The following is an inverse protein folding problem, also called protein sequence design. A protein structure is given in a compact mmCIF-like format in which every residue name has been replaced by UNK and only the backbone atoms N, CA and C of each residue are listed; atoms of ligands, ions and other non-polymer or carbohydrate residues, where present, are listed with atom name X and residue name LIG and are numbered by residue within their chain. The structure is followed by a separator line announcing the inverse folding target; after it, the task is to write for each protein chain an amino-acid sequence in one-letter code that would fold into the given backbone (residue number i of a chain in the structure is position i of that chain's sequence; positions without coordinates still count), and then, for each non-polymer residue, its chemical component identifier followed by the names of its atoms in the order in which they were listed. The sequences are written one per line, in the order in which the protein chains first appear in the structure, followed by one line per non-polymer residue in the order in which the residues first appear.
data_IF_608474868463
#
_entry.id   IF_608474868463
#
_cell.length_a   1.000
_cell.length_b   1.000
_cell.length_c   1.000
_cell.angle_alpha   90.00
_cell.angle_beta   90.00
_cell.angle_gamma   90.00
#
_symmetry.space_group_name_H-M   'P 1'
#
loop_
_entity.id
_entity.type
_entity.pdbx_description
1 polymer ?
#
# COMPACT_ATOMS: atom_id res chain seq x y z
N UNK A 1 -30.00 7.60 -11.36
CA UNK A 1 -29.32 5.89 -11.36
C UNK A 1 -28.41 5.63 -11.85
N UNK A 2 -28.57 6.16 -13.53
CA UNK A 2 -28.16 5.30 -14.82
C UNK A 2 -26.51 6.56 -14.55
N UNK A 3 -26.61 7.55 -14.24
CA UNK A 3 -25.82 9.20 -14.44
C UNK A 3 -24.87 8.59 -13.35
N UNK A 4 -25.31 8.55 -12.10
CA UNK A 4 -24.54 8.18 -11.01
C UNK A 4 -23.54 6.89 -11.13
N UNK A 5 -23.96 5.49 -11.62
CA UNK A 5 -23.28 4.60 -12.24
C UNK A 5 -22.35 5.42 -13.43
N UNK A 6 -22.39 5.67 -14.54
CA UNK A 6 -21.96 6.11 -15.33
C UNK A 6 -20.50 6.82 -14.71
N UNK A 7 -20.91 7.85 -13.72
CA UNK A 7 -20.31 9.10 -13.01
C UNK A 7 -18.82 8.23 -11.88
N UNK A 8 -19.35 7.06 -11.45
CA UNK A 8 -19.04 6.25 -10.57
C UNK A 8 -17.41 5.26 -11.45
N UNK A 9 -17.69 4.77 -12.37
CA UNK A 9 -17.07 4.23 -13.78
C UNK A 9 -15.74 5.08 -14.31
N UNK A 10 -16.44 6.00 -14.49
CA UNK A 10 -15.62 7.29 -14.61
C UNK A 10 -14.14 7.83 -13.95
N UNK A 11 -14.91 7.88 -12.46
CA UNK A 11 -14.16 8.27 -11.44
C UNK A 11 -12.98 7.01 -11.44
N UNK A 12 -13.79 5.68 -10.86
CA UNK A 12 -12.92 4.58 -10.87
C UNK A 12 -11.85 4.44 -11.80
N UNK A 13 -12.28 4.41 -12.70
CA UNK A 13 -11.16 4.14 -13.95
C UNK A 13 -9.88 5.82 -14.14
N UNK A 14 -10.62 6.65 -13.47
CA UNK A 14 -9.57 7.81 -13.48
C UNK A 14 -8.70 7.75 -12.34
N UNK A 15 -8.71 6.92 -10.80
CA UNK A 15 -8.78 6.83 -9.73
C UNK A 15 -7.21 5.53 -10.20
N UNK A 16 -7.41 4.98 -11.14
CA UNK A 16 -6.94 3.47 -10.90
C UNK A 16 -5.71 3.30 -12.53
N UNK A 17 -5.91 5.01 -13.47
CA UNK A 17 -5.04 5.10 -14.57
C UNK A 17 -4.12 6.55 -14.46
N UNK A 18 -2.64 6.00 -13.62
CA UNK A 18 -2.01 6.97 -13.18
C UNK A 18 -2.39 7.97 -14.51
N UNK A 19 -2.33 9.15 -14.28
CA UNK A 19 -1.79 10.21 -15.55
C UNK A 19 -0.58 10.58 -15.56
N UNK A 20 -0.23 10.79 -17.13
CA UNK A 20 1.09 11.11 -17.43
C UNK A 20 1.13 12.19 -17.31
N UNK A 21 1.61 12.85 -16.32
CA UNK A 21 2.05 14.69 -16.11
C UNK A 21 2.99 14.91 -17.47
N UNK A 22 2.05 15.99 -17.69
CA UNK A 22 2.74 17.09 -18.96
C UNK A 22 4.26 17.58 -17.99
N UNK A 23 5.13 18.27 -19.13
CA UNK A 23 6.19 19.22 -18.65
C UNK A 23 5.62 20.28 -18.14
N UNK A 24 5.57 20.57 -16.81
CA UNK A 24 4.62 21.41 -16.15
C UNK A 24 3.88 21.55 -15.12
N UNK A 25 3.46 20.58 -15.19
CA UNK A 25 2.18 19.49 -14.17
C UNK A 25 2.85 19.17 -13.56
N UNK A 26 4.12 18.57 -13.08
CA UNK A 26 4.90 18.15 -11.60
C UNK A 26 4.81 19.04 -10.51
N UNK A 27 4.15 20.38 -10.96
CA UNK A 27 4.09 21.23 -10.32
C UNK A 27 3.53 20.99 -8.91
N UNK A 28 3.60 20.13 -7.60
CA UNK A 28 2.98 20.31 -6.55
C UNK A 28 4.10 21.33 -5.78
N UNK A 29 3.86 21.75 -4.68
CA UNK A 29 4.48 22.68 -4.38
C UNK A 29 6.54 23.00 -4.02
N UNK A 30 6.78 22.50 -5.06
CA UNK A 30 8.06 22.33 -5.11
C UNK A 30 9.13 23.41 -5.00
N UNK A 31 9.23 24.11 -4.01
CA UNK A 31 10.23 25.55 -4.36
C UNK A 31 11.77 25.32 -3.68
N UNK A 32 12.01 25.10 -5.37
CA UNK A 32 13.54 25.10 -5.52
C UNK A 32 14.32 23.91 -6.60
N UNK A 33 15.27 24.53 -6.89
CA UNK A 33 16.41 24.17 -7.82
C UNK A 33 16.53 22.61 -7.61
N UNK A 34 16.82 21.60 -8.17
CA UNK A 34 17.60 20.65 -7.80
C UNK A 34 18.70 20.98 -6.87
N UNK A 35 20.14 21.95 -7.13
CA UNK A 35 20.85 22.06 -6.85
C UNK A 35 20.81 22.70 -5.14
N UNK A 36 19.22 23.39 -5.28
CA UNK A 36 18.83 24.14 -3.73
C UNK A 36 18.40 23.10 -2.88
N UNK A 37 17.79 21.62 -3.18
CA UNK A 37 17.64 20.25 -2.02
C UNK A 37 18.90 19.89 -2.17
N UNK A 38 19.31 19.29 -3.26
CA UNK A 38 20.70 18.80 -2.63
C UNK A 38 21.48 19.31 -1.54
N UNK A 39 21.60 20.81 -1.87
CA UNK A 39 22.11 21.62 -0.63
C UNK A 39 22.00 21.85 0.27
N UNK A 40 20.50 21.24 0.73
CA UNK A 40 19.77 21.32 2.17
C UNK A 40 20.02 20.02 2.26
N UNK A 41 20.53 18.67 1.78
CA UNK A 41 20.31 17.39 1.91
C UNK A 41 19.21 16.94 2.02
N UNK A 42 17.86 17.76 1.79
CA UNK A 42 16.46 17.05 1.41
C UNK A 42 16.54 16.11 0.40
N UNK A 43 17.65 15.24 -0.13
CA UNK A 43 18.20 13.93 -0.86
C UNK A 43 18.42 12.97 -0.46
N UNK A 44 18.28 13.15 1.07
CA UNK A 44 18.38 11.81 1.99
C UNK A 44 16.70 11.39 2.62
N UNK A 45 15.68 12.31 2.24
CA UNK A 45 15.07 12.26 2.98
C UNK A 45 13.64 11.02 2.55
N UNK A 46 13.53 10.26 3.62
CA UNK A 46 12.81 8.83 3.26
C UNK A 46 11.93 8.88 3.74
N UNK A 47 10.96 8.98 3.12
CA UNK A 47 8.95 8.26 3.85
C UNK A 47 8.75 7.51 3.84
N UNK A 48 7.76 7.22 5.06
CA UNK A 48 7.15 5.40 5.31
C UNK A 48 5.91 6.11 6.58
N UNK A 49 5.31 5.28 6.54
CA UNK A 49 4.39 4.66 7.54
C UNK A 49 4.95 4.12 8.97
N UNK A 50 4.64 4.73 9.74
CA UNK A 50 4.86 3.98 11.27
C UNK A 50 3.46 4.03 12.27
N UNK A 51 3.99 3.63 12.95
CA UNK A 51 3.09 3.87 14.48
C UNK A 51 3.18 4.97 14.59
N UNK A 52 2.26 5.71 15.54
CA UNK A 52 2.11 6.76 16.50
C UNK A 52 3.12 6.79 17.52
N UNK A 53 3.84 7.93 17.64
CA UNK A 53 4.87 7.98 19.19
C UNK A 53 4.14 7.81 20.37
N UNK A 54 4.97 7.14 21.00
CA UNK A 54 4.18 6.48 22.49
C UNK A 54 3.00 5.45 21.90
N UNK A 55 3.05 4.81 21.03
CA UNK A 55 2.18 3.92 20.87
C UNK A 55 2.98 2.14 20.61
N UNK A 56 2.98 1.21 21.41
CA UNK A 56 3.02 0.16 21.31
C UNK A 56 2.89 -1.00 20.01
N UNK A 57 1.79 -0.56 19.37
CA UNK A 57 1.23 -1.60 18.39
C UNK A 57 0.40 -0.43 17.01
N UNK A 58 0.39 -0.77 16.13
CA UNK A 58 -0.10 0.03 15.02
C UNK A 58 -0.71 -1.31 13.93
N UNK A 59 -1.64 -0.58 13.64
CA UNK A 59 -2.71 -1.39 12.51
C UNK A 59 -2.81 -0.82 11.11
N UNK A 60 -3.11 -1.54 10.11
CA UNK A 60 -3.63 -0.62 8.79
C UNK A 60 -4.20 -1.93 8.12
N UNK A 61 -5.40 -1.77 7.30
CA UNK A 61 -6.05 -2.45 6.34
C UNK A 61 -6.50 -1.74 5.36
N UNK A 62 -6.89 -3.15 3.93
CA UNK A 62 -7.35 -2.71 2.71
C UNK A 62 -8.44 -3.47 2.89
N UNK A 63 -9.67 -3.50 2.39
CA UNK A 63 -10.12 -4.54 2.24
C UNK A 63 -11.21 -4.26 0.85
N UNK A 64 -11.09 -5.84 0.19
CA UNK A 64 -12.30 -5.57 -0.99
C UNK A 64 -13.34 -6.86 -1.32
N UNK A 65 -14.27 -6.58 -1.23
CA UNK A 65 -15.55 -7.27 -1.70
C UNK A 65 -16.28 -6.88 -2.82
N UNK A 66 -16.57 -8.25 -3.37
CA UNK A 66 -16.85 -8.20 -4.57
C UNK A 66 -18.21 -9.63 -4.89
N UNK A 67 -18.67 -10.39 -3.91
CA UNK A 67 -20.18 -11.34 -3.72
C UNK A 67 -21.08 -10.16 -3.91
N UNK A 68 -21.37 -9.01 -3.33
CA UNK A 68 -22.44 -8.64 -3.82
C UNK A 68 -22.55 -8.05 -4.97
N UNK A 69 -21.98 -8.00 -5.85
CA UNK A 69 -22.08 -7.74 -7.50
C UNK A 69 -21.93 -9.23 -8.28
N UNK A 70 -22.09 -10.17 -7.65
CA UNK A 70 -22.11 -11.51 -8.26
C UNK A 70 -20.94 -11.89 -8.77
N UNK A 71 -19.90 -11.25 -8.60
CA UNK A 71 -18.30 -12.03 -8.68
C UNK A 71 -17.54 -12.25 -7.49
N UNK A 72 -16.83 -13.55 -8.08
CA UNK A 72 -15.37 -14.01 -6.88
C UNK A 72 -14.53 -13.64 -6.91
N UNK A 73 -13.17 -13.74 -6.35
CA UNK A 73 -11.79 -13.24 -6.56
C UNK A 73 -10.87 -15.04 -7.61
N UNK A 74 -10.98 -14.50 -7.89
CA UNK A 74 -10.18 -15.82 -9.27
C UNK A 74 -8.93 -15.63 -8.99
N UNK A 75 -8.36 -14.86 -8.77
CA UNK A 75 -6.57 -14.64 -8.11
C UNK A 75 -6.09 -13.70 -7.60
N UNK A 76 -4.85 -13.15 -6.60
CA UNK A 76 -4.52 -11.71 -6.09
C UNK A 76 -3.08 -12.37 -6.24
N UNK A 77 -2.89 -10.82 -6.63
CA UNK A 77 -1.50 -10.32 -6.70
C UNK A 77 -1.15 -9.48 -5.70
N UNK A 78 0.09 -9.06 -4.34
CA UNK A 78 0.66 -8.27 -3.91
C UNK A 78 1.82 -8.24 -3.95
N UNK A 79 1.94 -6.99 -3.90
CA UNK A 79 3.78 -6.33 -3.80
C UNK A 79 3.63 -5.06 -2.89
N UNK A 80 4.04 -5.67 -1.41
CA UNK A 80 4.46 -4.73 -0.33
C UNK A 80 5.87 -4.51 -0.54
N UNK A 81 6.34 -3.63 0.85
CA UNK A 81 7.44 -3.46 1.12
C UNK A 81 7.45 -2.99 2.98
N UNK A 82 8.09 -3.66 3.53
CA UNK A 82 8.52 -2.64 4.93
C UNK A 82 9.92 -3.05 5.33
N UNK A 83 10.25 -2.17 6.43
CA UNK A 83 11.47 -2.19 7.31
C UNK A 83 11.36 -2.00 8.21
N UNK A 84 12.14 -2.81 8.89
CA UNK A 84 12.22 -3.12 10.35
C UNK A 84 13.80 -2.55 11.10
N UNK A 85 13.99 -2.10 12.22
CA UNK A 85 15.12 -1.83 12.93
C UNK A 85 14.59 -2.33 14.17
N UNK A 86 16.20 -2.63 14.89
CA UNK A 86 16.03 -3.57 16.03
C UNK A 86 15.09 -4.16 16.64
N UNK A 87 14.57 -4.45 17.37
CA UNK A 87 13.07 -5.63 17.34
C UNK A 87 11.78 -5.52 17.30
N UNK A 88 11.53 -4.29 16.22
CA UNK A 88 10.32 -3.91 14.95
C UNK A 88 10.53 -5.20 14.19
N UNK A 89 8.62 -5.09 14.51
CA UNK A 89 8.17 -6.03 13.31
C UNK A 89 6.91 -5.56 13.17
N UNK A 90 6.93 -6.24 11.84
CA UNK A 90 5.99 -6.03 10.49
C UNK A 90 4.98 -7.51 10.23
N UNK A 91 3.91 -7.76 10.38
CA UNK A 91 3.28 -9.28 9.77
C UNK A 91 2.14 -8.48 8.93
N UNK A 92 2.53 -8.97 7.95
CA UNK A 92 1.38 -8.99 6.36
C UNK A 92 0.59 -9.99 6.19
N UNK A 93 -0.91 -9.77 6.61
CA UNK A 93 -1.49 -11.02 5.78
C UNK A 93 -2.55 -10.64 5.42
N UNK A 94 -3.01 -11.93 4.04
CA UNK A 94 -4.13 -11.76 3.59
C UNK A 94 -5.41 -12.65 4.47
N UNK A 95 -6.51 -11.98 4.41
CA UNK A 95 -7.63 -12.54 4.95
C UNK A 95 -8.95 -12.41 4.17
N UNK A 96 -9.63 -13.88 4.36
CA UNK A 96 -10.96 -14.44 4.12
C UNK A 96 -11.48 -15.39 4.44
N UNK A 97 -12.57 -15.12 5.02
CA UNK A 97 -13.37 -16.05 5.92
C UNK A 97 -12.57 -16.70 7.06
N UNK A 98 -12.24 -17.88 6.96
CA UNK A 98 -10.83 -18.62 7.43
C UNK A 98 -9.97 -18.45 7.15
N UNK A 99 -9.52 -18.11 5.87
CA UNK A 99 -8.14 -18.56 5.27
C UNK A 99 -7.16 -17.23 5.81
N UNK A 100 -6.34 -17.99 6.06
CA UNK A 100 -5.32 -16.69 6.40
C UNK A 100 -4.45 -16.90 5.73
N UNK A 101 -3.38 -16.31 4.77
CA UNK A 101 -1.99 -16.37 4.29
C UNK A 101 -0.61 -15.40 4.30
N UNK A 102 0.11 -15.78 5.03
CA UNK A 102 1.33 -14.48 5.22
C UNK A 102 1.46 -14.08 4.29
N UNK A 103 2.01 -12.49 3.40
CA UNK A 103 2.01 -11.94 2.28
C UNK A 103 3.50 -11.56 2.63
N UNK A 104 4.46 -11.30 1.80
CA UNK A 104 5.84 -11.25 2.11
C UNK A 104 6.22 -9.18 1.56
N UNK A 105 7.01 -8.51 2.53
CA UNK A 105 7.00 -7.34 2.33
C UNK A 105 7.98 -6.91 1.77
N UNK A 106 8.46 -7.23 0.36
CA UNK A 106 10.10 -7.79 0.03
C UNK A 106 9.91 -7.06 -1.11
N UNK A 107 9.06 -5.83 -1.35
CA UNK A 107 8.78 -5.21 -2.77
C UNK A 107 8.25 -5.77 -4.03
N UNK A 108 8.26 -7.31 -4.08
CA UNK A 108 8.17 -8.31 -5.08
C UNK A 108 6.80 -8.19 -5.26
N UNK A 109 6.40 -8.77 -6.24
CA UNK A 109 5.07 -8.95 -6.45
C UNK A 109 4.78 -10.58 -6.24
N UNK A 110 4.04 -11.29 -5.40
CA UNK A 110 3.73 -11.91 -5.21
C UNK A 110 2.54 -12.37 -5.56
N UNK A 111 1.98 -14.11 -5.65
CA UNK A 111 0.61 -14.82 -5.99
C UNK A 111 0.02 -15.14 -4.94
N UNK A 112 -0.97 -15.07 -4.37
CA UNK A 112 -1.70 -15.94 -3.56
C UNK A 112 -3.24 -16.62 -3.79
N UNK A 113 -2.31 -17.86 -4.15
CA UNK A 113 -3.87 -18.85 -4.78
C UNK A 113 -5.10 -19.15 -3.87
N UNK A 114 -4.42 -19.20 -2.47
CA UNK A 114 -5.14 -19.57 -1.29
C UNK A 114 -6.46 -18.76 -1.02
N UNK A 115 -6.60 -17.23 -1.27
CA UNK A 115 -7.29 -16.55 -1.85
C UNK A 115 -8.76 -16.85 -2.55
N UNK A 116 -7.73 -17.48 -3.83
CA UNK A 116 -8.78 -18.27 -4.72
C UNK A 116 -10.33 -18.44 -4.35
N UNK A 117 -11.46 -18.32 -5.39
CA UNK A 117 -13.01 -18.61 -5.56
C UNK A 117 -13.60 -17.83 -4.02
N UNK A 118 -12.97 -16.78 -3.22
CA UNK A 118 -13.88 -16.09 -2.23
C UNK A 118 -14.44 -14.87 -2.71
N UNK A 119 -15.24 -14.43 -2.21
CA UNK A 119 -16.39 -13.04 -2.36
C UNK A 119 -15.47 -11.69 -1.86
N UNK A 120 -14.54 -11.82 -1.02
CA UNK A 120 -13.91 -10.46 -0.86
C UNK A 120 -12.40 -10.72 0.17
N UNK A 121 -11.58 -10.14 0.53
CA UNK A 121 -9.87 -9.85 0.89
C UNK A 121 -9.58 -9.16 1.75
N UNK A 122 -9.06 -8.97 2.75
CA UNK A 122 -8.56 -8.30 3.07
C UNK A 122 -7.37 -8.32 3.44
N UNK A 123 -6.13 -7.30 3.17
CA UNK A 123 -4.70 -7.41 3.18
C UNK A 123 -4.65 -6.27 4.73
N UNK A 124 -4.02 -6.81 5.63
CA UNK A 124 -3.27 -6.46 6.42
C UNK A 124 -2.30 -5.92 7.16
N UNK A 125 -1.61 -4.75 7.94
CA UNK A 125 -0.54 -5.08 8.10
C UNK A 125 -0.48 -4.78 10.35
N UNK A 126 0.02 -5.67 10.84
CA UNK A 126 0.70 -5.10 11.76
C UNK A 126 1.90 -4.55 12.20
N UNK A 127 1.89 -3.36 13.11
CA UNK A 127 3.26 -3.26 13.48
C UNK A 127 3.65 -3.35 14.82
N UNK A 128 4.57 -3.91 15.37
CA UNK A 128 4.84 -4.19 16.70
C UNK A 128 6.24 -3.82 17.24
N UNK A 129 6.76 -4.32 18.38
CA UNK A 129 8.12 -4.31 19.05
C UNK A 129 8.86 -2.91 18.51
N UNK A 130 9.98 -3.20 18.75
CA UNK A 130 11.09 -2.12 18.83
C UNK A 130 11.35 -1.37 20.22
N UNK A 131 12.11 -0.40 20.16
CA UNK A 131 13.49 -0.09 21.14
C UNK A 131 13.24 0.95 21.58
N UNK A 132 13.35 0.95 22.76
CA UNK A 132 13.37 2.89 23.55
C UNK A 132 12.17 3.97 23.17
N UNK A 133 12.38 4.56 23.27
CA UNK A 133 11.45 6.05 23.29
C UNK A 133 11.14 6.50 21.68
N UNK A 134 11.50 5.51 20.73
CA UNK A 134 11.81 5.83 19.39
C UNK A 134 11.16 4.56 18.50
N UNK A 135 10.81 3.40 19.51
CA UNK A 135 9.92 2.04 18.91
C UNK A 135 9.13 2.44 18.17
N UNK A 136 8.34 3.29 17.79
CA UNK A 136 6.95 3.58 17.53
C UNK A 136 7.79 3.46 15.61
N UNK A 137 8.72 4.06 15.15
CA UNK A 137 9.34 4.04 13.95
C UNK A 137 10.15 2.67 14.08
N UNK A 138 10.21 1.65 14.42
CA UNK A 138 11.16 0.65 13.91
C UNK A 138 10.38 -0.48 13.36
N UNK A 139 9.16 -0.27 13.36
CA UNK A 139 8.18 -0.50 12.76
C UNK A 139 7.67 -0.12 11.40
N UNK A 140 8.80 0.41 10.40
CA UNK A 140 8.32 0.94 8.90
C UNK A 140 7.52 0.10 7.59
N UNK A 141 6.10 0.74 7.37
CA UNK A 141 5.92 0.38 5.74
C UNK A 141 6.19 1.11 5.17
N UNK A 142 5.99 0.57 3.34
CA UNK A 142 6.40 1.65 2.53
C UNK A 142 7.57 2.60 2.48
N UNK A 143 8.41 2.34 2.74
CA UNK A 143 10.11 3.60 3.21
C UNK A 143 10.10 3.27 2.17
N UNK A 144 10.40 4.32 1.32
CA UNK A 144 10.81 5.03 0.14
C UNK A 144 11.64 6.40 0.22
N UNK A 145 12.59 6.30 -0.53
CA UNK A 145 13.32 7.96 -1.09
C UNK A 145 12.12 8.47 -1.65
N UNK A 146 12.05 10.16 -1.73
CA UNK A 146 11.06 10.86 -2.07
C UNK A 146 11.66 11.14 -3.83
N UNK A 147 12.84 10.21 -4.09
CA UNK A 147 12.90 10.54 -5.84
C UNK A 147 12.46 9.27 -6.28
N UNK A 148 12.11 8.56 -5.72
CA UNK A 148 11.71 6.86 -6.21
C UNK A 148 10.59 6.82 -6.23
N UNK A 149 10.83 6.72 -7.73
CA UNK A 149 9.14 6.64 -8.43
C UNK A 149 8.50 5.26 -8.86
N UNK A 150 9.37 4.04 -8.39
CA UNK A 150 8.42 2.72 -8.60
C UNK A 150 7.57 2.69 -7.15
N UNK A 151 6.71 1.65 -7.86
CA UNK A 151 5.47 1.88 -6.16
C UNK A 151 5.93 0.63 -5.44
N UNK A 152 5.73 0.85 -4.40
CA UNK A 152 6.18 -0.06 -3.47
C UNK A 152 5.05 -0.80 -2.76
N UNK A 153 3.51 -0.21 -3.29
CA UNK A 153 2.50 -0.75 -2.91
C UNK A 153 1.43 -1.08 -4.17
N UNK A 154 1.17 -2.50 -4.57
CA UNK A 154 0.57 -2.92 -5.94
C UNK A 154 -0.29 -4.23 -4.96
N UNK A 155 -1.80 -4.23 -5.75
CA UNK A 155 -2.60 -5.28 -5.52
C UNK A 155 -3.32 -5.12 -6.60
N UNK A 156 -3.17 -6.49 -7.23
CA UNK A 156 -3.58 -6.67 -8.43
C UNK A 156 -4.91 -8.13 -8.12
N UNK A 157 -5.93 -7.71 -8.46
CA UNK A 157 -7.00 -8.67 -8.26
C UNK A 157 -7.95 -9.10 -9.51
N UNK A 158 -7.81 -10.43 -9.78
CA UNK A 158 -8.52 -10.86 -11.39
C UNK A 158 -10.41 -11.35 -10.60
N UNK A 159 -11.13 -11.17 -11.31
CA UNK A 159 -12.83 -11.61 -10.91
C UNK A 159 -13.44 -12.73 -11.85
N UNK A 160 -14.07 -13.57 -11.26
CA UNK A 160 -14.61 -14.11 -12.36
C UNK A 160 -16.67 -14.42 -12.19
N UNK A 161 -17.10 -14.46 -12.26
CA UNK A 161 -18.42 -14.81 -12.57
C UNK A 161 -18.65 -15.97 -10.88
N UNK A 162 -19.29 -15.53 -10.12
CA UNK A 162 -19.45 -16.74 -8.82
C UNK A 162 -20.09 -17.95 -9.08
#
# INVERSE_FOLDING_TARGET
KNELLRRLIVELVEFICPKTPKPGELGGRVSGSLAWRVARDESALEVYLARKEGFSSGYISWKFECGSVGLKIDNISVRTINHTFGSGRVKWTLHSGSITVDVNGDKRLHFYPDISNTTNVMLEADLSGGDGNIAWQHAQLFRQSLKEIEDCFEIIIKLSEL
#
